data_IF_021473419669
#
_entry.id   IF_021473419669
#
_cell.length_a   1.000
_cell.length_b   1.000
_cell.length_c   1.000
_cell.angle_alpha   90.00
_cell.angle_beta   90.00
_cell.angle_gamma   90.00
#
_symmetry.space_group_name_H-M   'P 1'
#
loop_
_entity.id
_entity.type
_entity.pdbx_description
1 polymer ?
#
# COMPACT_ATOMS: atom_id res chain seq x y z
N UNK A 1 13.40 12.49 17.94
CA UNK A 1 14.05 11.11 16.81
C UNK A 1 14.41 11.79 15.75
N UNK A 2 15.49 11.74 14.96
CA UNK A 2 15.61 12.37 13.28
C UNK A 2 14.80 11.18 12.57
N UNK A 3 13.92 11.80 12.07
CA UNK A 3 13.43 11.25 11.11
C UNK A 3 14.28 11.10 9.64
N UNK A 4 14.85 9.64 9.70
CA UNK A 4 15.14 9.20 7.88
C UNK A 4 14.45 9.21 6.91
N UNK A 5 15.02 10.48 6.18
CA UNK A 5 14.34 10.88 4.80
C UNK A 5 14.24 9.57 4.06
N UNK A 6 13.02 9.51 4.18
CA UNK A 6 12.65 8.56 3.14
C UNK A 6 13.05 8.87 1.81
N UNK A 7 13.86 7.69 1.52
CA UNK A 7 14.82 7.63 -0.07
C UNK A 7 13.38 7.60 -0.59
N UNK A 8 13.56 8.20 -1.44
CA UNK A 8 12.62 8.25 -3.17
C UNK A 8 13.17 7.67 -3.76
N UNK A 9 12.58 6.69 -4.59
CA UNK A 9 13.17 5.56 -5.60
C UNK A 9 12.86 5.82 -6.86
N UNK A 10 13.49 5.17 -8.22
CA UNK A 10 13.07 5.14 -9.47
C UNK A 10 11.91 4.59 -9.99
N UNK A 11 10.77 4.49 -10.62
CA UNK A 11 9.91 3.97 -10.92
C UNK A 11 10.42 2.68 -11.49
N UNK A 12 11.30 2.53 -12.07
CA UNK A 12 11.53 1.05 -12.49
C UNK A 12 11.76 0.21 -10.99
N UNK A 13 12.52 0.53 -9.92
CA UNK A 13 12.91 -0.07 -8.75
C UNK A 13 11.56 0.00 -7.93
N UNK A 14 10.52 0.46 -7.84
CA UNK A 14 9.02 0.08 -7.52
C UNK A 14 8.48 -0.47 -8.50
N UNK A 15 7.93 -0.72 -10.14
CA UNK A 15 7.82 -1.59 -10.79
C UNK A 15 8.12 -3.06 -10.62
N UNK A 16 9.65 -3.32 -10.55
CA UNK A 16 10.32 -4.83 -9.78
C UNK A 16 9.54 -5.23 -8.55
N UNK A 17 9.46 -4.25 -7.56
CA UNK A 17 9.03 -4.30 -6.48
C UNK A 17 7.86 -5.39 -6.50
N UNK A 18 7.01 -4.24 -7.16
CA UNK A 18 5.73 -4.77 -7.06
C UNK A 18 5.27 -5.87 -7.73
N UNK A 19 5.85 -6.18 -9.22
CA UNK A 19 5.55 -7.45 -9.54
C UNK A 19 6.34 -8.25 -8.31
N UNK A 20 7.55 -8.72 -7.49
CA UNK A 20 8.28 -9.19 -7.01
C UNK A 20 7.13 -9.61 -5.86
N UNK A 21 6.44 -8.51 -5.36
CA UNK A 21 5.66 -8.36 -3.96
C UNK A 21 4.03 -9.20 -4.53
N UNK A 22 3.49 -8.95 -5.80
CA UNK A 22 2.44 -9.27 -6.06
C UNK A 22 2.61 -10.80 -6.92
N UNK A 23 3.52 -11.11 -7.50
CA UNK A 23 4.19 -12.41 -7.77
C UNK A 23 3.69 -13.88 -6.54
N UNK A 24 3.98 -13.10 -5.19
CA UNK A 24 4.35 -14.25 -4.07
C UNK A 24 3.12 -14.20 -3.28
N UNK A 25 2.11 -12.91 -3.83
CA UNK A 25 0.85 -12.52 -3.07
C UNK A 25 0.45 -13.74 -4.19
N UNK A 26 -0.09 -13.73 -5.37
CA UNK A 26 -0.52 -14.97 -6.01
C UNK A 26 -0.05 -16.06 -6.13
N UNK A 27 1.41 -16.59 -5.44
CA UNK A 27 1.59 -17.92 -5.42
C UNK A 27 0.86 -18.54 -4.01
N UNK A 28 0.68 -17.42 -3.09
CA UNK A 28 -0.25 -17.58 -1.83
C UNK A 28 -1.33 -18.15 -1.80
N UNK A 29 -2.27 -17.06 -3.14
CA UNK A 29 -3.48 -17.31 -3.28
C UNK A 29 -4.28 -16.09 -2.34
N UNK A 30 -3.38 -15.28 -2.36
CA UNK A 30 -3.59 -13.96 -2.01
C UNK A 30 -4.11 -13.12 -2.68
N UNK A 31 -5.68 -12.37 -2.16
CA UNK A 31 -5.97 -11.07 -3.68
C UNK A 31 -5.16 -9.76 -2.59
N UNK A 32 -4.54 -9.36 -3.42
CA UNK A 32 -3.53 -8.22 -3.31
C UNK A 32 -4.10 -7.09 -4.39
N UNK A 33 -3.82 -5.83 -4.01
CA UNK A 33 -3.81 -4.37 -4.96
C UNK A 33 -2.76 -3.42 -4.40
N UNK A 34 -2.21 -2.90 -5.63
CA UNK A 34 -1.59 -1.59 -5.31
C UNK A 34 -2.18 -0.29 -4.83
N UNK A 35 -1.39 0.30 -3.87
CA UNK A 35 -2.21 1.33 -3.30
C UNK A 35 -0.59 2.34 -3.08
N UNK A 36 -1.08 3.38 -2.30
CA UNK A 36 -0.53 4.04 -1.97
C UNK A 36 0.21 5.12 -2.75
N UNK A 37 1.32 5.64 -2.61
CA UNK A 37 1.73 6.61 -3.82
C UNK A 37 2.54 6.04 -4.78
N UNK A 38 3.00 4.57 -5.26
CA UNK A 38 3.28 4.11 -6.24
C UNK A 38 1.72 4.01 -7.27
N UNK A 39 0.76 3.70 -6.53
CA UNK A 39 -0.56 3.57 -7.10
C UNK A 39 -1.08 4.80 -7.78
N UNK A 40 -0.34 5.82 -7.18
CA UNK A 40 -1.21 6.95 -7.76
C UNK A 40 -0.07 7.72 -8.65
N UNK A 41 1.22 7.32 -9.31
CA UNK A 41 1.96 7.25 -10.66
C UNK A 41 1.19 6.53 -11.41
N UNK A 42 0.66 5.25 -11.18
CA UNK A 42 -0.02 4.43 -11.87
C UNK A 42 -1.14 5.43 -12.73
N UNK A 43 -1.82 5.89 -11.75
CA UNK A 43 -2.98 6.83 -12.52
C UNK A 43 -2.80 8.59 -12.56
N UNK A 44 -1.27 8.61 -12.86
CA UNK A 44 -1.08 10.22 -13.59
C UNK A 44 -0.36 11.17 -12.90
N UNK A 45 -0.27 10.62 -11.55
CA UNK A 45 0.55 11.47 -10.24
C UNK A 45 1.81 11.93 -10.29
N UNK A 46 2.28 12.98 -10.46
CA UNK A 46 3.94 13.20 -10.23
C UNK A 46 4.50 12.88 -9.23
N UNK A 47 3.95 12.72 -8.43
CA UNK A 47 3.89 12.26 -6.86
C UNK A 47 5.23 11.53 -6.50
N UNK A 48 6.26 11.65 -6.43
CA UNK A 48 7.50 10.48 -6.05
C UNK A 48 7.04 9.91 -5.14
N UNK A 49 7.66 8.34 -4.78
CA UNK A 49 7.70 7.52 -3.79
C UNK A 49 8.63 6.64 -3.33
N UNK A 50 8.77 5.99 -1.85
CA UNK A 50 10.37 5.47 -1.42
C UNK A 50 9.70 3.76 -1.33
N UNK A 51 8.82 3.77 -1.32
CA UNK A 51 8.17 2.44 -1.07
C UNK A 51 6.89 1.86 -1.35
N UNK A 52 6.45 0.37 -1.99
CA UNK A 52 5.48 -0.17 -2.56
C UNK A 52 4.03 -0.28 -0.79
N UNK A 53 3.18 0.27 -1.64
CA UNK A 53 2.23 -0.38 -0.84
C UNK A 53 1.17 -0.98 -1.16
N UNK A 54 0.43 -1.93 -0.46
CA UNK A 54 -0.55 -2.63 -1.36
C UNK A 54 -1.68 -3.18 -0.24
N UNK A 55 -2.95 -3.42 -0.39
CA UNK A 55 -4.11 -3.81 0.42
C UNK A 55 -4.29 -5.32 -0.05
N UNK A 56 -3.53 -6.28 1.36
CA UNK A 56 -3.63 -7.64 0.63
C UNK A 56 -5.35 -8.19 1.74
N UNK A 57 -5.44 -9.37 1.44
CA UNK A 57 -6.49 -10.07 1.70
C UNK A 57 -5.87 -11.07 3.42
N UNK A 58 -4.72 -11.08 3.20
CA UNK A 58 -4.52 -11.63 4.41
C UNK A 58 -2.52 -11.64 4.27
N UNK A 59 -1.82 -11.97 5.66
CA UNK A 59 -0.31 -11.65 5.55
C UNK A 59 0.35 -12.70 4.38
N UNK A 60 1.37 -11.93 4.26
CA UNK A 60 2.41 -12.78 3.23
C UNK A 60 3.42 -13.05 3.71
N UNK A 61 3.38 -14.20 3.05
CA UNK A 61 4.89 -15.06 3.63
C UNK A 61 6.19 -14.62 2.63
N UNK A 62 7.34 -15.51 2.81
CA UNK A 62 8.29 -15.00 2.07
C UNK A 62 9.17 -13.92 1.54
N UNK A 63 8.90 -12.82 2.50
CA UNK A 63 9.23 -11.77 2.42
C UNK A 63 9.94 -11.38 4.10
N UNK A 64 10.93 -10.96 3.85
CA UNK A 64 11.78 -9.97 4.91
C UNK A 64 10.76 -9.07 5.67
N UNK A 65 9.94 -9.58 7.18
CA UNK A 65 8.99 -8.58 7.83
C UNK A 65 10.04 -8.07 8.71
N UNK A 66 9.95 -6.55 8.23
CA UNK A 66 10.84 -5.60 9.24
C UNK A 66 10.03 -4.94 10.26
N UNK A 67 8.60 -5.47 10.45
CA UNK A 67 8.24 -4.75 11.77
C UNK A 67 6.37 -5.19 11.09
N UNK A 68 5.47 -4.28 11.95
CA UNK A 68 4.13 -4.06 11.91
C UNK A 68 4.13 -2.83 11.91
N UNK A 69 2.71 -2.43 11.15
CA UNK A 69 1.59 -1.62 10.85
C UNK A 69 1.18 -1.62 11.98
N UNK A 70 0.56 0.18 12.60
CA UNK A 70 -0.24 0.22 13.46
C UNK A 70 -1.43 -0.04 13.48
N UNK A 71 -1.94 -0.29 12.21
CA UNK A 71 -3.43 -0.67 12.31
C UNK A 71 -3.93 -1.90 11.57
N UNK A 72 -2.52 -3.23 11.68
CA UNK A 72 -2.97 -4.12 10.96
C UNK A 72 -2.25 -4.24 9.89
N UNK A 73 -1.09 -5.52 9.84
CA UNK A 73 -0.32 -5.98 8.70
C UNK A 73 1.15 -5.58 8.38
N UNK A 74 1.70 -5.72 7.78
CA UNK A 74 3.02 -6.15 7.87
C UNK A 74 3.98 -4.75 7.08
N UNK A 75 4.86 -4.66 7.87
CA UNK A 75 6.29 -3.80 6.98
C UNK A 75 7.18 -5.01 6.79
N UNK A 76 7.58 -4.64 5.45
CA UNK A 76 8.24 -6.23 4.55
C UNK A 76 9.42 -5.74 4.09
N UNK A 77 10.31 -6.13 3.22
CA UNK A 77 11.53 -5.96 2.30
C UNK A 77 11.54 -6.74 1.42
N UNK A 78 11.48 -6.08 0.28
CA UNK A 78 12.00 -6.96 -1.05
C UNK A 78 13.31 -7.84 -1.03
N UNK A 79 13.72 -8.47 -1.98
CA UNK A 79 15.22 -9.16 -2.12
C UNK A 79 16.19 -7.86 -2.29
N UNK A 80 15.71 -7.09 -2.76
CA UNK A 80 16.24 -5.54 -3.21
C UNK A 80 16.41 -4.43 -2.22
N UNK A 81 15.86 -4.55 -0.94
CA UNK A 81 15.68 -4.06 -0.20
C UNK A 81 14.47 -3.06 0.21
N UNK A 82 13.65 -2.48 -0.97
CA UNK A 82 12.98 -1.77 -1.10
C UNK A 82 11.68 -2.51 0.25
N UNK A 83 11.23 -1.19 0.80
CA UNK A 83 10.01 -0.89 1.61
C UNK A 83 9.09 -1.34 1.03
N UNK A 84 8.06 -2.54 2.06
CA UNK A 84 6.73 -2.83 1.60
C UNK A 84 5.76 -2.86 2.59
N UNK A 85 4.58 -1.86 2.48
CA UNK A 85 3.60 -1.79 2.82
C UNK A 85 2.44 -2.42 2.67
N UNK A 86 2.44 -3.68 3.51
CA UNK A 86 1.43 -4.68 3.24
C UNK A 86 -0.17 -4.59 4.25
N UNK A 87 -0.84 -3.51 3.84
CA UNK A 87 -1.86 -3.25 4.35
C UNK A 87 -3.07 -4.43 4.90
N UNK A 88 -3.02 -4.63 5.86
CA UNK A 88 -4.38 -6.06 6.22
C UNK A 88 -4.91 -5.14 7.29
N UNK A 89 -6.04 -4.54 7.34
CA UNK A 89 -6.66 -3.87 8.54
C UNK A 89 -7.70 -5.04 9.32
N UNK A 90 -7.72 -4.81 10.65
CA UNK A 90 -8.39 -5.70 11.50
C UNK A 90 -8.72 -4.69 12.63
N UNK A 91 -8.95 -3.10 12.03
CA UNK A 91 -9.81 -1.97 12.74
C UNK A 91 -11.09 -1.56 12.07
N UNK A 92 -11.89 -0.75 12.40
CA UNK A 92 -13.34 -0.22 11.95
C UNK A 92 -13.36 0.55 10.93
N UNK A 93 -12.12 0.25 9.96
CA UNK A 93 -12.18 0.24 8.40
C UNK A 93 -11.61 -0.73 7.75
N UNK A 94 -11.85 -1.84 8.30
CA UNK A 94 -11.62 -3.01 7.40
C UNK A 94 -12.15 -2.84 6.26
N UNK A 95 -13.78 -3.12 6.82
CA UNK A 95 -14.74 -2.66 5.45
C UNK A 95 -14.33 -2.00 4.34
N UNK A 96 -13.61 -0.87 4.35
CA UNK A 96 -13.71 0.08 3.31
C UNK A 96 -12.04 -0.30 2.19
N UNK A 97 -11.12 -0.95 2.63
CA UNK A 97 -10.18 -1.77 2.53
C UNK A 97 -10.36 -2.92 1.84
N UNK A 98 -11.56 -3.76 2.14
CA UNK A 98 -11.66 -4.94 1.45
C UNK A 98 -12.79 -4.71 0.11
N UNK A 99 -13.39 -3.60 0.34
CA UNK A 99 -14.21 -2.96 -0.77
C UNK A 99 -13.31 -2.17 -1.76
N UNK A 100 -12.53 -1.79 -1.38
CA UNK A 100 -11.39 -1.14 -2.62
C UNK A 100 -10.86 -2.37 -3.12
N UNK A 101 -10.35 -3.78 -2.44
CA UNK A 101 -9.20 -4.75 -2.48
C UNK A 101 -10.59 -5.40 -4.21
N UNK A 102 -11.86 -5.68 -3.62
CA UNK A 102 -12.79 -6.45 -4.13
C UNK A 102 -13.27 -5.72 -5.87
N UNK A 103 -13.47 -4.28 -5.92
CA UNK A 103 -13.51 -3.13 -6.84
C UNK A 103 -11.67 -2.64 -7.94
N UNK A 104 -11.10 -3.06 -6.91
CA UNK A 104 -9.63 -2.72 -7.78
C UNK A 104 -9.87 -3.21 -9.19
N UNK A 105 -9.56 -2.35 -10.48
CA UNK A 105 -9.64 -2.91 -11.79
C UNK A 105 -8.22 -3.31 -12.07
N UNK A 106 -8.12 -4.11 -12.44
CA UNK A 106 -6.93 -4.59 -13.33
C UNK A 106 -6.65 -3.77 -14.34
N UNK A 107 -5.19 -3.42 -14.07
CA UNK A 107 -4.28 -2.33 -15.48
C UNK A 107 -3.85 -3.82 -16.37
N UNK A 108 -4.58 -3.06 -17.70
CA UNK A 108 -4.62 -3.92 -18.88
C UNK A 108 -2.81 -4.41 -19.43
N UNK A 109 -2.06 -2.91 -19.18
CA UNK A 109 -0.78 -3.30 -19.60
C UNK A 109 0.65 -4.57 -18.03
N UNK A 110 -0.07 -3.80 -17.27
CA UNK A 110 0.79 -4.45 -16.19
C UNK A 110 0.02 -5.82 -15.80
N UNK A 111 -1.55 -5.97 -15.72
CA UNK A 111 -2.01 -6.87 -15.19
C UNK A 111 -2.36 -6.72 -13.70
N UNK A 112 -1.62 -5.75 -13.28
CA UNK A 112 -2.23 -5.65 -11.52
C UNK A 112 -3.31 -4.96 -11.37
N UNK A 113 -3.92 -5.28 -10.17
CA UNK A 113 -5.00 -4.70 -9.32
C UNK A 113 -4.55 -3.43 -8.45
N UNK A 114 -5.15 -2.45 -9.19
CA UNK A 114 -4.89 -0.68 -8.78
C UNK A 114 -5.86 -0.33 -7.95
N UNK A 115 -5.66 0.19 -6.64
CA UNK A 115 -6.40 0.79 -5.55
C UNK A 115 -6.93 2.29 -6.70
N UNK A 116 -8.27 2.05 -7.02
CA UNK A 116 -9.04 3.45 -7.62
C UNK A 116 -8.36 5.15 -6.84
N UNK A 117 -8.17 6.04 -7.83
CA UNK A 117 -8.16 7.01 -6.74
C UNK A 117 -8.64 7.76 -5.87
N UNK A 118 -10.25 7.31 -5.74
CA UNK A 118 -11.18 7.75 -4.67
C UNK A 118 -11.10 6.78 -3.56
N UNK A 119 -10.42 5.59 -3.34
CA UNK A 119 -10.16 5.04 -2.74
C UNK A 119 -8.84 5.16 -1.79
N UNK A 120 -7.95 5.41 -2.78
CA UNK A 120 -6.67 6.05 -2.34
C UNK A 120 -7.08 7.24 -1.24
N UNK A 121 -7.79 8.06 -1.96
CA UNK A 121 -8.30 9.75 -1.08
C UNK A 121 -8.66 8.99 -0.21
N UNK A 122 -9.77 8.37 0.32
CA UNK A 122 -10.23 7.54 1.33
C UNK A 122 -9.34 7.28 2.11
N UNK A 123 -9.37 6.17 1.83
CA UNK A 123 -7.47 5.29 2.51
C UNK A 123 -6.82 6.43 3.08
N UNK A 124 -6.09 7.66 2.16
CA UNK A 124 -5.54 8.48 3.04
C UNK A 124 -5.45 9.49 4.09
N UNK A 125 -7.34 9.52 4.04
CA UNK A 125 -7.91 10.47 5.09
C UNK A 125 -7.86 10.05 6.40
N UNK A 126 -8.17 8.48 6.35
CA UNK A 126 -8.06 8.15 7.88
C UNK A 126 -7.03 7.35 8.03
N UNK A 127 -5.85 7.15 7.27
CA UNK A 127 -4.20 7.06 7.89
C UNK A 127 -3.70 8.38 8.44
N UNK A 128 -4.59 9.23 8.72
CA UNK A 128 -3.95 10.46 9.29
C UNK A 128 -4.45 11.25 10.14
N UNK A 129 -5.82 10.12 10.75
CA UNK A 129 -6.19 10.68 12.25
C UNK A 129 -5.98 9.86 13.54
N UNK A 130 -4.32 10.53 13.68
CA UNK A 130 -4.19 11.31 15.06
C UNK A 130 -4.39 12.72 14.55
N UNK A 131 -6.04 13.07 13.82
CA UNK A 131 -6.31 14.34 14.41
C UNK A 131 -6.56 15.07 15.37
N UNK A 132 -5.99 15.06 16.75
CA UNK A 132 -6.26 15.59 17.30
C UNK A 132 -7.12 17.10 17.59
N UNK A 133 -8.28 16.75 17.87
CA UNK A 133 -9.37 18.22 17.40
C UNK A 133 -10.12 18.43 16.56
N UNK A 134 -11.53 18.77 17.15
CA UNK A 134 -12.37 19.30 15.44
C UNK A 134 -12.33 20.93 15.87
N UNK A 135 -11.64 21.36 13.96
CA UNK A 135 -11.75 22.84 14.13
C UNK A 135 -12.80 23.43 14.14
N UNK A 136 -14.16 23.21 14.44
CA UNK A 136 -15.00 23.87 14.86
C UNK A 136 -15.87 23.52 16.25
N UNK A 137 -15.00 23.76 17.38
CA UNK A 137 -15.70 24.28 18.91
C UNK A 137 -16.39 25.89 18.09
N UNK A 138 -17.91 26.05 18.28
CA UNK A 138 -18.71 27.06 17.96
C UNK A 138 -18.32 28.09 19.37
#
# INVERSE_FOLDING_TARGET
>A
MSSKKKRLLAPEVLEAATEEVLARAHTQGVRAALAGGFALQQWGSPRLTGDVELVVEQELEGLKEVGRLSFGGQKLETTEGVPVDANLRDDEYAALYEEALNVAPVDLETGWRIISPEYLLAMKRWRGERLTEPIWSS
#
